data_IF_723196186540
#
_entry.id   IF_723196186540
#
_cell.length_a   1.000
_cell.length_b   1.000
_cell.length_c   1.000
_cell.angle_alpha   90.00
_cell.angle_beta   90.00
_cell.angle_gamma   90.00
#
_symmetry.space_group_name_H-M   'P 1'
#
loop_
_entity.id
_entity.type
_entity.pdbx_description
1 polymer ?
#
# COMPACT_ATOMS: atom_id res chain seq x y z
N UNK A 1 -16.98 12.73 -18.02
CA UNK A 1 -16.43 12.03 -19.16
C UNK A 1 -14.98 13.25 -19.06
N UNK A 2 -15.13 14.28 -19.32
CA UNK A 2 -14.33 15.57 -19.19
C UNK A 2 -13.10 15.49 -17.72
N UNK A 3 -13.99 15.39 -16.48
CA UNK A 3 -13.74 14.76 -15.48
C UNK A 3 -12.51 13.80 -15.57
N UNK A 4 -12.49 12.39 -16.09
CA UNK A 4 -11.62 11.06 -16.27
C UNK A 4 -10.51 11.68 -17.37
N UNK A 5 -10.87 12.41 -18.21
CA UNK A 5 -10.24 12.94 -19.31
C UNK A 5 -8.87 13.57 -19.07
N UNK A 6 -9.20 14.21 -18.22
CA UNK A 6 -8.26 15.79 -17.43
C UNK A 6 -7.42 14.67 -16.33
N UNK A 7 -8.00 14.05 -15.25
CA UNK A 7 -7.31 12.91 -14.49
C UNK A 7 -6.50 12.10 -15.59
N UNK A 8 -6.48 11.42 -16.78
CA UNK A 8 -5.57 10.23 -17.30
C UNK A 8 -4.57 11.35 -18.29
N UNK A 9 -5.09 13.23 -18.40
CA UNK A 9 -4.02 13.87 -18.85
C UNK A 9 -2.73 14.39 -17.79
N UNK A 10 -3.64 14.56 -16.60
CA UNK A 10 -2.52 14.89 -15.55
C UNK A 10 -1.82 13.31 -15.46
N UNK A 11 -2.39 12.19 -14.62
CA UNK A 11 -1.53 10.62 -14.52
C UNK A 11 -0.13 10.99 -15.80
N UNK A 12 -0.92 11.20 -16.51
CA UNK A 12 0.31 11.22 -18.36
C UNK A 12 1.24 11.88 -18.31
N UNK A 13 0.75 13.54 -17.56
CA UNK A 13 2.23 14.46 -17.59
C UNK A 13 2.52 14.26 -16.27
N UNK A 14 2.05 13.93 -15.51
CA UNK A 14 3.08 13.09 -14.45
C UNK A 14 4.11 12.18 -14.60
N UNK A 15 3.97 11.12 -15.27
CA UNK A 15 4.47 10.12 -15.64
C UNK A 15 5.81 10.30 -17.17
N UNK A 16 5.64 11.51 -17.67
CA UNK A 16 6.41 12.01 -18.45
C UNK A 16 7.55 13.11 -17.89
N UNK A 17 6.96 13.73 -16.76
CA UNK A 17 7.66 14.83 -16.44
C UNK A 17 8.32 14.17 -15.72
N UNK A 18 8.05 13.23 -14.53
CA UNK A 18 8.95 12.15 -13.76
C UNK A 18 10.46 11.38 -15.33
N UNK A 19 9.64 11.16 -16.08
CA UNK A 19 10.95 10.61 -17.13
C UNK A 19 11.36 11.60 -17.53
N UNK A 20 11.43 12.74 -17.79
CA UNK A 20 11.89 13.85 -18.69
C UNK A 20 13.14 13.91 -17.41
N UNK A 21 12.92 14.01 -15.89
CA UNK A 21 13.87 14.25 -15.11
C UNK A 21 15.03 13.06 -15.39
N UNK A 22 13.95 11.98 -15.24
CA UNK A 22 15.59 10.72 -15.08
C UNK A 22 16.33 10.58 -16.14
N UNK A 23 15.76 10.55 -17.64
CA UNK A 23 16.35 11.04 -19.12
C UNK A 23 17.28 12.38 -18.86
N UNK A 24 16.48 13.41 -18.60
CA UNK A 24 17.07 15.18 -18.18
C UNK A 24 18.66 15.01 -17.33
N UNK A 25 18.51 14.40 -16.15
CA UNK A 25 19.53 14.44 -15.44
C UNK A 25 20.62 12.83 -16.11
N UNK A 26 20.07 12.22 -16.05
CA UNK A 26 21.12 10.70 -17.45
C UNK A 26 21.98 11.60 -18.49
N UNK A 27 21.08 12.34 -19.17
CA UNK A 27 21.65 12.92 -20.17
C UNK A 27 22.80 14.63 -20.33
N UNK A 28 22.33 15.34 -18.85
CA UNK A 28 23.08 16.22 -18.52
C UNK A 28 23.97 16.39 -17.46
N UNK A 29 24.08 14.74 -17.24
CA UNK A 29 25.38 14.91 -15.70
C UNK A 29 26.22 14.08 -16.20
N UNK A 30 27.17 14.08 -15.43
CA UNK A 30 28.87 13.49 -15.32
C UNK A 30 28.63 11.69 -16.00
N UNK A 31 29.16 11.67 -16.84
CA UNK A 31 28.55 9.85 -17.44
C UNK A 31 29.32 9.45 -16.61
N UNK A 32 29.40 8.46 -15.53
CA UNK A 32 30.42 7.80 -14.38
C UNK A 32 31.06 6.86 -15.12
N UNK A 33 32.65 6.84 -14.82
CA UNK A 33 33.56 5.90 -15.35
C UNK A 33 32.87 4.51 -14.60
N UNK A 34 32.43 3.69 -15.40
CA UNK A 34 31.92 1.98 -14.83
C UNK A 34 32.93 1.35 -14.43
N UNK A 35 34.05 1.96 -13.29
CA UNK A 35 34.67 1.37 -12.64
C UNK A 35 34.21 0.31 -11.97
N UNK A 36 34.62 -1.20 -11.81
CA UNK A 36 33.86 -2.45 -11.05
C UNK A 36 33.92 -2.18 -9.20
N UNK A 37 34.74 -1.15 -9.18
CA UNK A 37 34.51 0.16 -7.21
C UNK A 37 33.56 0.48 -7.38
N UNK A 38 32.62 0.96 -8.33
CA UNK A 38 31.94 2.14 -8.39
C UNK A 38 30.86 1.62 -7.80
N UNK A 39 30.66 0.05 -8.88
CA UNK A 39 29.50 -0.51 -8.92
C UNK A 39 29.42 -1.85 -8.32
N UNK A 40 30.00 -1.98 -7.68
CA UNK A 40 29.97 -3.39 -6.30
C UNK A 40 29.27 -2.69 -5.01
N UNK A 41 28.32 -3.64 -4.52
CA UNK A 41 27.15 -3.21 -3.49
C UNK A 41 27.97 -2.33 -2.40
N UNK A 42 27.16 -1.66 -1.83
CA UNK A 42 27.90 -1.38 -0.92
C UNK A 42 27.73 -2.15 0.14
N UNK A 43 29.29 -2.47 1.00
CA UNK A 43 29.88 -3.33 1.89
C UNK A 43 31.16 -2.70 2.29
N UNK A 44 31.58 -1.28 2.34
CA UNK A 44 33.06 -0.93 2.55
C UNK A 44 33.81 -1.61 1.62
N UNK A 45 33.72 -1.58 0.72
CA UNK A 45 34.91 -2.71 -0.05
C UNK A 45 34.82 -4.09 0.38
N UNK A 46 33.97 -4.73 0.93
CA UNK A 46 33.92 -6.34 1.17
C UNK A 46 33.40 -6.59 0.11
N UNK A 47 33.82 -7.59 -0.78
CA UNK A 47 33.04 -7.97 -1.68
C UNK A 47 31.36 -8.91 -1.17
N UNK A 48 30.42 -8.29 -1.95
CA UNK A 48 28.83 -8.70 -1.19
C UNK A 48 28.91 -9.69 -1.29
N UNK A 49 28.84 -10.24 0.01
CA UNK A 49 28.41 -11.89 0.71
C UNK A 49 26.98 -12.02 -0.42
N UNK A 50 26.85 -12.94 -1.29
CA UNK A 50 25.69 -13.67 -1.78
C UNK A 50 24.94 -14.38 -0.71
N UNK A 51 24.22 -13.57 0.11
CA UNK A 51 23.01 -13.78 1.60
C UNK A 51 22.66 -15.39 0.21
N UNK A 52 22.96 -16.57 0.05
CA UNK A 52 22.40 -17.26 -0.59
C UNK A 52 20.96 -18.29 0.15
N UNK A 53 20.34 -17.77 1.01
CA UNK A 53 19.23 -18.10 1.71
C UNK A 53 19.39 -16.86 3.20
N UNK A 54 19.14 -15.86 3.09
CA UNK A 54 18.29 -14.46 3.73
C UNK A 54 16.74 -14.59 4.22
N UNK A 55 16.06 -15.34 4.70
CA UNK A 55 14.87 -15.66 4.87
C UNK A 55 14.31 -14.77 5.22
N UNK A 56 13.56 -13.56 4.88
CA UNK A 56 12.97 -12.24 4.90
C UNK A 56 11.96 -12.81 6.40
N UNK A 57 12.26 -11.58 7.16
CA UNK A 57 11.00 -11.96 8.45
C UNK A 57 9.79 -12.49 7.82
N UNK A 58 8.77 -13.39 8.74
CA UNK A 58 7.69 -13.83 8.57
C UNK A 58 6.75 -12.27 8.72
N UNK A 59 7.29 -11.53 10.01
CA UNK A 59 6.10 -10.45 10.37
C UNK A 59 5.77 -9.99 8.99
N UNK A 60 6.67 -9.47 7.93
CA UNK A 60 6.40 -9.08 6.87
C UNK A 60 5.21 -9.40 6.29
N UNK A 61 5.48 -10.87 6.39
CA UNK A 61 4.24 -11.37 5.54
C UNK A 61 3.01 -11.68 6.50
N UNK A 62 3.28 -11.57 7.70
CA UNK A 62 1.66 -11.19 8.61
C UNK A 62 0.98 -9.74 8.76
N UNK A 63 1.77 -8.32 8.26
CA UNK A 63 1.47 -7.29 8.36
C UNK A 63 0.99 -7.61 6.97
N UNK A 64 1.18 -7.92 6.00
CA UNK A 64 0.81 -7.70 4.35
C UNK A 64 -0.51 -8.10 4.23
N UNK A 65 -1.07 -9.28 4.64
CA UNK A 65 -1.77 -10.19 4.80
C UNK A 65 -3.20 -9.23 5.74
N UNK A 66 -2.59 -8.93 6.94
CA UNK A 66 -3.64 -8.41 7.24
C UNK A 66 -4.07 -7.01 6.73
N UNK A 67 -3.27 -6.27 6.18
CA UNK A 67 -3.89 -5.44 5.35
C UNK A 67 -4.43 -5.29 3.96
N UNK A 68 -4.39 -6.91 3.84
CA UNK A 68 -5.16 -7.01 2.54
C UNK A 68 -6.73 -7.31 3.23
N UNK A 69 -6.50 -7.67 4.34
CA UNK A 69 -7.79 -8.11 5.25
C UNK A 69 -8.31 -7.01 5.37
N UNK A 70 -8.31 -5.77 5.93
CA UNK A 70 -8.70 -4.62 6.34
C UNK A 70 -8.80 -3.95 4.88
N UNK A 71 -8.11 -3.90 3.85
CA UNK A 71 -8.51 -3.47 2.76
C UNK A 71 -10.05 -3.99 1.92
N UNK A 72 -9.98 -5.13 2.02
CA UNK A 72 -11.22 -5.79 1.71
C UNK A 72 -12.48 -5.20 2.42
N UNK A 73 -12.46 -4.85 3.92
CA UNK A 73 -13.34 -4.76 4.86
C UNK A 73 -13.42 -3.24 4.12
N UNK A 74 -13.07 -2.15 3.88
CA UNK A 74 -12.80 -0.85 3.59
C UNK A 74 -13.76 -1.04 1.75
N UNK A 75 -13.58 -1.74 1.12
CA UNK A 75 -14.25 -2.26 -0.38
C UNK A 75 -15.75 -2.04 0.34
N UNK A 76 -16.14 -2.81 1.16
CA UNK A 76 -17.37 -3.26 1.37
C UNK A 76 -18.15 -2.44 2.65
N UNK A 77 -17.59 -1.70 3.29
CA UNK A 77 -18.01 -0.24 3.66
C UNK A 77 -18.05 0.96 2.69
N UNK A 78 -17.64 0.99 1.22
CA UNK A 78 -17.80 2.07 0.71
C UNK A 78 -19.19 2.54 0.11
N UNK A 79 -20.01 1.33 -0.83
CA UNK A 79 -20.74 1.50 -1.23
C UNK A 79 -22.26 1.56 -0.26
N UNK A 80 -21.94 0.97 1.27
CA UNK A 80 -22.84 0.82 2.62
C UNK A 80 -23.17 2.45 2.76
N UNK A 81 -21.58 3.14 3.04
CA UNK A 81 -21.60 4.29 3.40
C UNK A 81 -22.25 5.59 2.25
N UNK A 82 -22.45 5.11 0.86
CA UNK A 82 -22.81 6.32 0.17
C UNK A 82 -23.91 6.01 -0.38
N UNK A 83 -24.53 4.96 0.15
CA UNK A 83 -26.22 4.21 0.16
C UNK A 83 -26.73 4.43 1.35
N UNK A 84 -26.15 4.66 2.91
CA UNK A 84 -26.56 4.83 3.95
C UNK A 84 -27.63 5.93 4.08
N UNK A 85 -27.52 6.87 3.77
CA UNK A 85 -28.63 8.19 3.54
C UNK A 85 -29.98 7.88 3.04
N UNK A 86 -29.92 7.02 2.69
CA UNK A 86 -31.26 6.69 0.93
C UNK A 86 -31.90 5.63 1.95
N UNK A 87 -31.57 4.56 2.46
CA UNK A 87 -32.10 3.93 3.55
C UNK A 87 -31.98 4.56 4.96
N UNK A 88 -31.63 5.54 5.64
CA UNK A 88 -32.21 6.40 6.41
C UNK A 88 -33.38 7.16 6.26
N UNK A 89 -33.41 7.40 4.48
CA UNK A 89 -35.05 8.33 4.59
C UNK A 89 -35.96 7.36 4.54
N UNK A 90 -36.01 6.22 4.06
CA UNK A 90 -37.09 5.00 3.97
C UNK A 90 -37.26 4.39 4.98
N UNK A 91 -36.80 4.77 6.20
CA UNK A 91 -36.70 4.34 7.93
C UNK A 91 -36.05 3.01 8.05
N UNK A 92 -35.05 2.49 7.25
CA UNK A 92 -34.27 1.11 7.64
C UNK A 92 -32.88 1.56 8.40
N UNK A 93 -32.81 3.13 8.48
CA UNK A 93 -31.10 3.59 8.76
C UNK A 93 -30.58 3.17 10.03
N UNK A 94 -31.14 2.47 11.04
CA UNK A 94 -31.10 1.67 12.41
C UNK A 94 -30.96 0.35 12.38
N UNK A 95 -31.32 -0.55 11.06
CA UNK A 95 -31.17 -1.85 10.61
C UNK A 95 -29.91 -1.91 10.24
N UNK A 96 -29.46 -0.99 9.19
CA UNK A 96 -28.22 -1.08 7.89
C UNK A 96 -27.38 -0.33 8.90
N UNK A 97 -27.11 0.49 9.98
CA UNK A 97 -26.52 0.85 10.93
C UNK A 97 -25.79 -0.64 11.55
N UNK A 98 -26.59 -1.16 12.21
CA UNK A 98 -26.35 -2.05 12.91
C UNK A 98 -26.02 -3.67 12.65
N UNK A 99 -26.06 -3.51 10.92
CA UNK A 99 -25.30 -4.36 10.38
C UNK A 99 -24.25 -4.47 9.85
N UNK A 100 -23.64 -3.13 9.62
CA UNK A 100 -22.79 -2.81 9.46
C UNK A 100 -21.77 -2.49 10.71
N UNK A 101 -22.23 -2.02 12.18
CA UNK A 101 -21.60 -1.86 12.80
C UNK A 101 -21.48 -3.43 13.68
N UNK A 102 -22.30 -4.52 13.23
CA UNK A 102 -22.02 -6.03 13.84
C UNK A 102 -20.92 -6.52 12.55
N UNK A 103 -20.42 -5.78 11.14
CA UNK A 103 -19.69 -6.43 10.27
C UNK A 103 -17.82 -5.80 10.99
N UNK A 104 -17.91 -4.32 11.27
CA UNK A 104 -16.40 -3.65 11.65
C UNK A 104 -16.39 -4.42 13.25
N UNK A 105 -17.37 -4.93 13.89
CA UNK A 105 -17.18 -5.21 15.23
C UNK A 105 -16.50 -6.49 14.97
N UNK A 106 -16.91 -7.69 13.63
CA UNK A 106 -15.92 -8.93 13.69
C UNK A 106 -14.74 -8.56 13.36
N UNK A 107 -14.32 -8.06 12.64
CA UNK A 107 -13.02 -7.26 12.01
C UNK A 107 -12.11 -6.96 12.92
N UNK A 108 -12.63 -6.07 14.53
CA UNK A 108 -12.25 -5.39 15.21
C UNK A 108 -11.79 -6.46 16.20
N UNK A 109 -12.72 -7.54 16.16
CA UNK A 109 -12.21 -8.08 17.49
C UNK A 109 -11.44 -9.28 17.13
N UNK A 110 -10.98 -9.54 15.49
CA UNK A 110 -10.14 -9.87 14.72
C UNK A 110 -8.74 -9.41 15.27
N UNK A 111 -8.77 -7.83 15.02
CA UNK A 111 -7.44 -7.16 15.27
C UNK A 111 -7.11 -6.96 16.69
N UNK A 112 -7.67 -7.28 17.86
CA UNK A 112 -7.66 -7.00 19.14
C UNK A 112 -7.10 -8.33 19.52
N UNK A 113 -7.60 -9.55 18.73
CA UNK A 113 -6.99 -10.88 19.01
C UNK A 113 -4.93 -10.93 18.34
N UNK A 114 -4.87 -10.12 17.35
CA UNK A 114 -3.71 -10.46 16.60
C UNK A 114 -3.07 -9.89 17.61
N UNK A 115 -3.09 -8.46 17.80
CA UNK A 115 -2.50 -7.84 18.95
C UNK A 115 -1.95 -8.43 20.14
N UNK A 116 -3.10 -9.17 20.60
CA UNK A 116 -2.87 -9.75 21.96
C UNK A 116 -1.98 -11.26 21.61
N UNK A 117 -1.68 -11.69 20.61
CA UNK A 117 -0.86 -12.98 20.14
C UNK A 117 0.42 -12.41 19.44
N UNK A 118 0.60 -11.02 19.74
CA UNK A 118 1.81 -10.41 19.44
C UNK A 118 2.32 -10.70 18.10
N UNK A 119 1.71 -11.25 17.12
CA UNK A 119 1.96 -11.31 15.60
C UNK A 119 2.42 -9.73 15.34
N UNK A 120 2.50 -8.66 15.55
CA UNK A 120 2.43 -7.80 15.10
C UNK A 120 3.41 -6.93 15.95
N UNK A 121 4.21 -7.78 16.85
CA UNK A 121 5.34 -7.31 17.77
C UNK A 121 6.90 -7.35 16.68
N UNK A 122 7.50 -6.39 16.84
CA UNK A 122 8.55 -5.99 15.62
C UNK A 122 10.09 -5.80 16.71
N UNK A 123 9.59 -5.43 18.11
CA UNK A 123 10.57 -6.67 18.66
C UNK A 123 11.22 -7.76 18.71
#
# INVERSE_FOLDING_TARGET
MSSLLALLIFVAFLAAFGIFIIVGTGALGPKPIQSAEKTMPYESGVAGTKQTDSRMSIKFYLTAILFIIFDIEIIFMYPWALTFMDFVKSGQGMYILGGMGIFILLFVVGLVWEVKSKALDWN
#
